data_IF_990736919886
#
_entry.id   IF_990736919886
#
_cell.length_a   1.000
_cell.length_b   1.000
_cell.length_c   1.000
_cell.angle_alpha   90.00
_cell.angle_beta   90.00
_cell.angle_gamma   90.00
#
_symmetry.space_group_name_H-M   'P 1'
#
loop_
_entity.id
_entity.type
_entity.pdbx_description
1 polymer ?
#
# COMPACT_ATOMS: atom_id res chain seq x y z
N UNK A 1 38.00 47.27 -9.57
CA UNK A 1 36.67 46.31 -9.09
C UNK A 1 35.98 47.06 -8.26
N UNK A 2 34.56 46.97 -8.36
CA UNK A 2 34.01 48.52 -7.61
C UNK A 2 33.89 46.94 -6.57
N UNK A 3 33.92 47.29 -5.12
CA UNK A 3 32.89 46.88 -3.97
C UNK A 3 31.40 47.41 -3.85
N UNK A 4 30.55 46.80 -4.38
CA UNK A 4 29.37 46.90 -3.51
C UNK A 4 29.08 46.28 -2.35
N UNK A 5 28.96 47.54 -1.17
CA UNK A 5 28.50 47.33 0.03
C UNK A 5 27.59 47.73 0.08
N UNK A 6 26.74 46.35 -0.32
CA UNK A 6 25.40 46.06 0.03
C UNK A 6 24.77 47.11 1.53
N UNK A 7 24.53 47.77 1.81
CA UNK A 7 23.68 48.34 3.05
C UNK A 7 22.97 47.36 3.80
N UNK A 8 23.09 46.74 4.68
CA UNK A 8 22.77 45.89 5.74
C UNK A 8 21.44 46.63 5.53
N UNK A 9 20.07 46.90 5.38
CA UNK A 9 19.08 47.41 5.80
C UNK A 9 18.80 47.14 7.12
N UNK A 10 18.51 47.97 8.15
CA UNK A 10 18.21 48.33 9.44
C UNK A 10 17.73 47.10 9.75
N UNK A 11 17.44 46.03 10.23
CA UNK A 11 16.43 44.72 11.01
C UNK A 11 15.89 45.43 12.24
N UNK A 12 15.00 46.13 12.60
CA UNK A 12 14.42 46.15 14.06
C UNK A 12 14.28 44.82 14.57
N UNK A 13 14.76 44.96 15.84
CA UNK A 13 15.09 44.47 17.02
C UNK A 13 14.76 42.82 16.87
N UNK A 14 15.30 42.26 17.85
CA UNK A 14 14.70 40.45 18.03
C UNK A 14 13.57 40.52 18.53
N UNK A 15 12.76 39.37 17.87
CA UNK A 15 11.72 38.66 18.16
C UNK A 15 11.45 38.53 19.76
N UNK A 16 10.01 39.24 20.38
CA UNK A 16 10.29 39.45 21.66
C UNK A 16 9.94 37.84 21.81
N UNK A 17 10.12 37.22 23.03
CA UNK A 17 10.14 35.55 23.68
C UNK A 17 8.90 35.49 23.58
N UNK A 18 8.86 34.09 22.50
CA UNK A 18 7.33 33.87 22.15
C UNK A 18 6.29 33.58 23.53
N UNK A 19 5.31 34.34 23.14
CA UNK A 19 4.50 34.00 24.01
C UNK A 19 4.05 32.84 24.16
N UNK A 20 3.44 32.00 25.39
CA UNK A 20 3.13 30.85 26.10
C UNK A 20 2.03 30.48 24.67
N UNK A 21 1.22 31.40 24.51
CA UNK A 21 -0.22 31.21 23.31
C UNK A 21 0.11 30.90 22.10
N UNK A 22 1.30 31.57 21.43
CA UNK A 22 2.18 31.20 20.15
C UNK A 22 2.73 29.82 20.01
N UNK A 23 3.28 29.23 21.24
CA UNK A 23 3.75 28.10 20.93
C UNK A 23 2.65 27.15 20.98
N UNK A 24 1.55 27.32 21.46
CA UNK A 24 0.11 26.27 21.39
C UNK A 24 -0.74 26.65 20.39
N UNK A 25 -0.37 27.71 19.36
CA UNK A 25 -0.58 27.37 18.01
C UNK A 25 0.19 27.00 16.82
N UNK A 26 1.73 26.94 17.19
CA UNK A 26 2.58 26.63 16.48
C UNK A 26 2.04 24.86 16.43
N UNK A 27 1.95 24.55 17.94
CA UNK A 27 1.63 23.03 17.51
C UNK A 27 0.42 22.25 16.95
N UNK A 28 -0.58 23.38 16.99
CA UNK A 28 -1.94 23.10 16.16
C UNK A 28 -2.26 23.24 15.05
N UNK A 29 -1.13 24.27 14.47
CA UNK A 29 -0.85 24.40 12.86
C UNK A 29 -0.65 23.15 12.66
N UNK A 30 0.46 22.95 12.72
CA UNK A 30 1.27 21.57 12.75
C UNK A 30 0.45 20.05 12.58
N UNK A 31 -0.45 20.08 14.13
CA UNK A 31 -1.21 18.78 13.53
C UNK A 31 -2.09 18.85 12.77
N UNK A 32 -2.74 20.44 12.53
CA UNK A 32 -3.97 20.58 11.21
C UNK A 32 -3.08 20.18 10.10
N UNK A 33 -1.94 20.72 9.79
CA UNK A 33 -1.11 20.05 8.62
C UNK A 33 -1.12 18.45 8.33
N UNK A 34 -0.55 17.92 9.68
CA UNK A 34 -0.10 16.77 9.59
C UNK A 34 -1.61 15.92 9.39
N UNK A 35 -2.48 16.16 10.41
CA UNK A 35 -3.76 15.19 10.18
C UNK A 35 -4.92 16.15 9.34
N UNK A 36 -4.68 16.88 8.52
CA UNK A 36 -5.54 17.57 7.61
C UNK A 36 -4.96 16.74 6.33
N UNK A 37 -3.86 16.67 6.33
CA UNK A 37 -3.44 15.60 4.89
C UNK A 37 -3.88 14.62 5.13
N UNK A 38 -3.41 13.87 6.39
CA UNK A 38 -4.34 12.34 6.52
C UNK A 38 -5.44 12.38 5.99
N UNK A 39 -6.46 13.40 6.90
CA UNK A 39 -7.88 13.14 6.18
C UNK A 39 -8.24 13.39 4.82
N UNK A 40 -7.58 14.33 3.97
CA UNK A 40 -7.60 14.57 2.94
C UNK A 40 -7.00 13.61 2.30
N UNK A 41 -6.39 12.45 2.36
CA UNK A 41 -6.50 11.76 1.32
C UNK A 41 -6.66 10.32 1.81
N UNK A 42 -7.56 10.20 2.53
CA UNK A 42 -8.62 9.14 2.67
C UNK A 42 -9.24 7.92 1.99
N UNK A 43 -10.05 9.16 1.10
CA UNK A 43 -11.14 8.99 0.06
C UNK A 43 -9.60 8.80 -1.02
N UNK A 44 -8.65 9.02 -1.48
CA UNK A 44 -7.83 8.65 -2.43
C UNK A 44 -7.23 7.33 -2.11
N UNK A 45 -7.02 6.72 -0.89
CA UNK A 45 -6.58 5.28 -0.46
C UNK A 45 -7.53 4.37 -1.04
N UNK A 46 -9.23 4.60 -0.77
CA UNK A 46 -10.40 3.80 -0.77
C UNK A 46 -10.60 3.71 -2.22
N UNK A 47 -10.60 4.96 -3.00
CA UNK A 47 -11.08 4.63 -4.41
C UNK A 47 -9.66 4.45 -5.38
N UNK A 48 -8.66 5.36 -4.80
CA UNK A 48 -7.84 6.53 -5.98
C UNK A 48 -6.34 5.07 -6.08
N UNK A 49 -5.86 5.48 -7.40
CA UNK A 49 -4.91 4.93 -7.93
C UNK A 49 -3.03 5.30 -7.56
N UNK A 50 -2.38 4.43 -7.20
CA UNK A 50 -1.18 5.30 -6.84
C UNK A 50 -0.51 6.08 -7.67
N UNK A 51 -0.65 6.35 -8.72
CA UNK A 51 -0.52 7.41 -9.75
C UNK A 51 -1.65 9.06 -9.11
N UNK A 52 -2.58 8.61 -8.88
CA UNK A 52 -3.66 9.73 -8.75
C UNK A 52 -3.60 10.01 -7.76
N UNK A 53 -2.75 9.63 -6.56
CA UNK A 53 -2.39 9.79 -5.31
C UNK A 53 -1.19 10.94 -5.37
N UNK A 54 -0.07 10.61 -6.03
CA UNK A 54 1.12 11.00 -6.62
C UNK A 54 0.98 12.51 -7.37
N UNK A 55 0.44 12.65 -8.29
CA UNK A 55 -0.44 13.58 -8.77
C UNK A 55 -0.96 14.80 -8.27
N UNK A 56 -1.95 14.16 -7.25
CA UNK A 56 -2.83 14.95 -6.23
C UNK A 56 -1.41 15.86 -5.08
N UNK A 57 -0.30 14.76 -4.53
CA UNK A 57 0.28 15.12 -3.96
C UNK A 57 0.89 16.19 -4.61
N UNK A 58 1.40 16.42 -5.21
CA UNK A 58 2.52 17.43 -6.19
C UNK A 58 1.70 18.67 -6.61
N UNK A 59 0.36 18.19 -7.18
CA UNK A 59 -0.30 19.62 -7.23
C UNK A 59 -0.77 20.41 -5.87
N UNK A 60 -0.88 19.80 -4.73
CA UNK A 60 -1.42 20.15 -3.51
C UNK A 60 0.41 20.27 -2.68
N UNK A 61 1.48 20.23 -3.14
CA UNK A 61 2.44 20.86 -2.19
C UNK A 61 2.69 22.25 -2.39
N UNK A 62 2.61 22.83 -3.99
CA UNK A 62 2.78 24.18 -4.15
C UNK A 62 1.87 24.90 -3.31
N UNK A 63 0.42 24.85 -2.73
CA UNK A 63 -0.31 25.51 -2.34
C UNK A 63 0.04 25.49 -0.75
N UNK A 64 0.42 24.55 -0.36
CA UNK A 64 0.61 23.69 0.77
C UNK A 64 1.97 24.86 1.57
N UNK A 65 2.96 24.50 -0.03
CA UNK A 65 4.24 25.45 0.29
C UNK A 65 3.89 26.84 0.56
N UNK A 66 3.17 27.25 -0.12
CA UNK A 66 3.02 29.06 -0.32
C UNK A 66 2.30 29.13 1.36
N UNK A 67 1.38 28.79 1.48
CA UNK A 67 0.49 28.44 3.10
C UNK A 67 1.89 28.65 4.08
N UNK A 68 2.68 27.65 3.46
CA UNK A 68 3.80 27.51 5.17
C UNK A 68 4.43 28.68 5.28
N UNK A 69 4.88 29.32 3.84
CA UNK A 69 6.40 30.32 3.61
C UNK A 69 4.84 31.47 4.04
N UNK A 70 3.98 31.73 4.28
CA UNK A 70 3.22 32.79 4.60
C UNK A 70 2.95 32.88 6.15
N UNK A 71 2.71 31.37 6.63
CA UNK A 71 2.62 31.31 8.23
C UNK A 71 4.07 31.10 8.69
N UNK A 72 5.31 30.94 8.34
CA UNK A 72 6.38 30.84 8.87
C UNK A 72 7.08 32.50 9.17
N UNK A 73 6.41 33.57 8.30
CA UNK A 73 6.41 34.87 8.45
C UNK A 73 5.90 35.39 10.03
N UNK A 74 5.13 34.28 10.07
CA UNK A 74 4.76 34.36 11.62
C UNK A 74 5.10 33.92 13.14
N UNK A 75 5.36 32.62 12.56
CA UNK A 75 5.05 31.27 13.53
C UNK A 75 6.73 30.79 13.35
N UNK A 76 7.94 30.83 12.32
CA UNK A 76 8.81 31.08 12.25
C UNK A 76 9.10 29.52 11.07
N UNK A 77 10.14 28.93 11.27
CA UNK A 77 10.46 28.18 10.08
C UNK A 77 10.54 26.95 10.72
N UNK A 78 9.88 26.54 11.73
CA UNK A 78 9.49 25.11 12.04
C UNK A 78 8.73 24.68 11.53
N UNK A 79 7.85 25.35 10.98
CA UNK A 79 6.59 25.31 9.80
C UNK A 79 7.31 24.37 8.69
N UNK A 80 7.99 24.09 7.98
CA UNK A 80 8.72 23.67 6.99
C UNK A 80 8.86 21.98 7.43
N UNK A 81 9.44 21.86 8.81
CA UNK A 81 9.35 20.44 9.34
C UNK A 81 7.67 19.97 9.36
N UNK A 82 6.37 21.05 10.07
CA UNK A 82 5.06 20.22 9.59
C UNK A 82 4.86 20.04 8.49
N UNK A 83 5.62 20.82 6.97
CA UNK A 83 5.08 20.40 5.71
C UNK A 83 5.62 19.51 5.26
N UNK A 84 6.79 18.99 5.73
CA UNK A 84 7.22 17.32 5.49
C UNK A 84 6.51 16.25 6.18
N UNK A 85 6.15 16.55 7.31
CA UNK A 85 5.66 15.43 7.89
C UNK A 85 4.20 15.33 7.27
N UNK A 86 3.59 16.62 6.88
CA UNK A 86 2.20 16.54 6.41
C UNK A 86 2.09 15.49 4.89
N UNK A 87 3.10 15.96 4.32
CA UNK A 87 3.56 15.13 2.94
C UNK A 87 3.94 13.57 3.22
N UNK A 88 4.62 13.37 4.08
CA UNK A 88 4.62 11.80 4.76
C UNK A 88 3.09 11.27 5.42
N UNK A 89 2.16 11.81 5.93
CA UNK A 89 1.14 11.39 6.58
C UNK A 89 0.35 11.44 5.48
N UNK A 90 0.18 12.19 4.26
CA UNK A 90 -0.67 12.01 3.11
C UNK A 90 -0.38 10.65 2.68
N UNK A 91 1.25 9.59 2.21
CA UNK A 91 1.24 8.63 2.13
C UNK A 91 0.64 8.10 2.84
N UNK A 92 1.01 8.01 3.87
CA UNK A 92 0.69 7.11 5.25
C UNK A 92 -1.03 6.38 5.42
N UNK A 93 -1.69 7.71 4.96
CA UNK A 93 -3.15 7.59 5.16
C UNK A 93 -3.44 6.91 3.46
N UNK A 94 -2.80 7.14 2.86
CA UNK A 94 -3.66 6.76 1.11
C UNK A 94 -2.89 5.50 1.03
N UNK A 95 -2.10 4.82 1.36
CA UNK A 95 -1.31 3.24 1.19
C UNK A 95 -2.21 2.83 2.17
N UNK A 96 -2.38 3.02 4.04
CA UNK A 96 -2.78 2.17 4.60
C UNK A 96 -4.22 2.20 5.52
N UNK A 97 -4.33 3.50 5.93
CA UNK A 97 -5.25 3.54 6.38
C UNK A 97 -6.76 3.70 5.94
N UNK A 98 -6.32 4.64 4.44
CA UNK A 98 -7.89 4.08 3.51
C UNK A 98 -8.24 2.95 2.81
N UNK A 99 -7.09 2.22 2.49
CA UNK A 99 -7.57 1.11 2.24
C UNK A 99 -8.17 0.48 3.33
N UNK A 100 -7.99 0.50 5.00
CA UNK A 100 -8.58 -0.13 6.09
C UNK A 100 -9.99 0.19 6.44
N UNK A 101 -10.09 1.27 6.11
CA UNK A 101 -11.45 2.31 6.35
C UNK A 101 -12.83 1.48 5.38
N UNK A 102 -12.14 1.95 3.95
CA UNK A 102 -13.06 1.59 2.99
C UNK A 102 -13.18 -0.08 3.50
N UNK A 103 -12.25 -0.69 4.00
CA UNK A 103 -12.67 -2.46 4.07
C UNK A 103 -14.01 -2.29 5.70
N UNK A 104 -13.93 -1.52 6.05
CA UNK A 104 -14.66 -0.96 7.65
C UNK A 104 -16.00 -0.65 6.95
N UNK A 105 -16.61 0.18 5.63
CA UNK A 105 -17.48 0.71 5.31
C UNK A 105 -18.10 -0.35 4.47
N UNK A 106 -17.34 -1.56 3.89
CA UNK A 106 -17.76 -2.26 3.49
C UNK A 106 -17.56 -2.69 1.77
N UNK A 107 -16.70 -1.09 1.41
CA UNK A 107 -15.83 -0.91 0.33
C UNK A 107 -15.14 -1.81 0.09
N UNK A 108 -15.52 -2.78 -1.13
CA UNK A 108 -14.33 -4.02 -1.62
C UNK A 108 -13.05 -3.21 -2.06
N UNK A 109 -11.98 -3.83 -1.33
CA UNK A 109 -10.61 -2.78 -1.75
C UNK A 109 -10.41 -4.09 -2.98
N UNK A 110 -10.61 -3.28 -3.75
CA UNK A 110 -9.66 -4.00 -5.45
C UNK A 110 -11.04 -3.70 -6.55
N UNK A 111 -10.82 -3.79 -7.89
CA UNK A 111 -11.65 -3.83 -8.78
C UNK A 111 -12.35 -5.08 -8.99
N UNK A 112 -14.05 -5.27 -8.68
CA UNK A 112 -14.17 -6.39 -8.80
C UNK A 112 -14.43 -6.63 -10.40
N UNK A 113 -13.77 -8.14 -10.41
CA UNK A 113 -13.31 -8.66 -11.54
C UNK A 113 -14.42 -9.45 -11.85
N UNK A 114 -14.88 -9.84 -12.78
CA UNK A 114 -15.76 -10.60 -13.55
C UNK A 114 -14.84 -11.78 -14.18
N UNK A 115 -15.06 -12.75 -14.20
CA UNK A 115 -13.82 -13.78 -14.45
C UNK A 115 -14.28 -14.65 -16.38
N UNK A 116 -15.78 -13.55 -16.72
CA UNK A 116 -15.88 -13.56 -18.24
C UNK A 116 -15.64 -12.79 -19.02
N UNK A 117 -14.68 -12.03 -18.78
CA UNK A 117 -14.14 -10.88 -19.81
C UNK A 117 -12.95 -10.91 -20.61
N UNK A 118 -12.06 -12.09 -19.27
CA UNK A 118 -10.53 -12.02 -20.48
C UNK A 118 -10.22 -11.23 -20.54
N UNK A 119 -10.25 -10.20 -20.04
CA UNK A 119 -9.53 -8.58 -19.61
C UNK A 119 -8.53 -8.81 -19.45
N UNK A 120 -7.15 -8.76 -19.74
CA UNK A 120 -5.92 -8.45 -18.64
C UNK A 120 -6.73 -7.47 -17.40
N UNK A 121 -6.71 -7.97 -16.07
CA UNK A 121 -6.51 -7.43 -14.68
C UNK A 121 -5.60 -6.55 -14.89
N UNK A 122 -5.78 -5.40 -14.51
CA UNK A 122 -4.73 -4.62 -14.76
C UNK A 122 -3.44 -4.74 -13.20
N UNK A 123 -2.66 -3.73 -13.31
CA UNK A 123 -1.51 -4.18 -12.39
C UNK A 123 -1.70 -4.11 -10.83
N UNK A 124 -3.05 -4.12 -10.98
CA UNK A 124 -3.79 -4.55 -9.23
C UNK A 124 -3.45 -5.23 -8.64
N UNK A 125 -2.93 -5.37 -7.66
CA UNK A 125 -2.46 -6.11 -6.71
C UNK A 125 -3.32 -7.08 -6.28
N UNK A 126 -4.92 -6.52 -6.08
CA UNK A 126 -5.09 -7.84 -5.33
C UNK A 126 -6.86 -7.05 -5.73
N UNK A 127 -7.30 -8.66 -6.57
CA UNK A 127 -9.10 -8.48 -6.80
C UNK A 127 -9.75 -9.59 -6.07
N UNK A 128 -10.96 -9.03 -6.53
CA UNK A 128 -12.18 -9.53 -5.76
C UNK A 128 -13.08 -9.74 -6.79
N UNK A 129 -13.35 -11.56 -6.76
CA UNK A 129 -14.42 -12.42 -7.62
C UNK A 129 -15.48 -12.47 -7.05
N UNK A 130 -16.61 -12.22 -7.58
CA UNK A 130 -17.69 -12.46 -6.90
C UNK A 130 -18.67 -13.81 -7.99
N UNK A 131 -19.35 -14.77 -7.27
CA UNK A 131 -19.96 -15.36 -7.79
C UNK A 131 -19.05 -16.81 -8.70
N UNK A 132 -17.86 -16.84 -8.33
CA UNK A 132 -16.86 -18.04 -8.59
C UNK A 132 -17.05 -19.26 -7.52
N UNK A 133 -16.40 -20.04 -8.44
CA UNK A 133 -16.07 -21.81 -7.92
C UNK A 133 -14.73 -22.22 -8.09
N UNK A 134 -14.00 -22.77 -7.13
CA UNK A 134 -12.63 -23.52 -7.48
C UNK A 134 -12.72 -24.72 -7.66
N UNK A 135 -11.79 -25.05 -8.95
CA UNK A 135 -12.24 -26.93 -9.42
C UNK A 135 -11.65 -27.12 -8.33
N UNK A 136 -11.80 -28.19 -7.86
CA UNK A 136 -10.63 -28.95 -6.82
C UNK A 136 -9.90 -30.41 -7.22
N UNK A 137 -11.05 -30.97 -8.65
CA UNK A 137 -10.82 -32.10 -8.80
C UNK A 137 -9.96 -31.97 -10.23
N UNK A 138 -9.55 -30.38 -10.83
CA UNK A 138 -8.54 -30.43 -11.27
C UNK A 138 -7.00 -29.86 -10.77
N UNK A 139 -6.69 -30.37 -9.92
CA UNK A 139 -5.40 -29.61 -8.74
C UNK A 139 -4.58 -29.83 -9.40
N UNK A 140 -3.16 -29.50 -9.66
CA UNK A 140 -2.27 -29.58 -10.64
C UNK A 140 -0.64 -29.36 -9.31
N UNK A 141 -0.13 -30.47 -8.93
CA UNK A 141 0.71 -30.39 -8.22
C UNK A 141 2.76 -30.23 -8.61
N UNK A 142 3.07 -29.21 -7.88
CA UNK A 142 4.61 -29.52 -8.32
C UNK A 142 5.98 -28.88 -7.52
N UNK A 143 6.55 -30.02 -7.32
CA UNK A 143 7.99 -29.12 -6.26
C UNK A 143 8.91 -28.78 -7.17
N UNK A 144 9.79 -27.62 -5.99
CA UNK A 144 11.09 -27.15 -6.35
C UNK A 144 11.57 -27.28 -5.09
N UNK A 145 12.87 -27.75 -5.47
CA UNK A 145 14.24 -27.26 -4.32
C UNK A 145 14.50 -26.25 -4.75
N UNK A 146 14.82 -25.37 -3.24
CA UNK A 146 15.01 -24.59 -2.81
C UNK A 146 16.44 -24.28 -2.08
N UNK A 147 17.53 -23.79 -2.54
CA UNK A 147 18.62 -24.09 -1.46
C UNK A 147 18.50 -22.86 -0.30
N UNK A 148 18.84 -23.00 1.05
CA UNK A 148 18.42 -22.17 1.63
C UNK A 148 19.68 -21.23 1.45
N UNK A 149 19.28 -19.62 1.01
CA UNK A 149 20.70 -18.78 1.36
C UNK A 149 21.75 -18.58 2.31
N UNK A 150 21.15 -19.47 3.70
CA UNK A 150 22.02 -19.12 4.76
C UNK A 150 22.60 -20.60 5.05
N UNK A 151 22.46 -21.36 4.48
CA UNK A 151 22.79 -22.99 4.55
C UNK A 151 22.57 -23.63 3.77
N UNK A 152 23.48 -23.85 3.01
CA UNK A 152 23.97 -24.34 1.44
C UNK A 152 23.59 -26.00 1.14
N UNK A 153 23.66 -26.36 2.41
CA UNK A 153 23.54 -28.23 3.35
C UNK A 153 22.03 -28.77 3.11
N UNK A 154 21.21 -27.65 3.30
CA UNK A 154 19.84 -27.33 3.65
C UNK A 154 18.85 -27.18 2.31
N UNK A 155 18.58 -28.10 1.80
CA UNK A 155 17.89 -27.78 0.60
C UNK A 155 15.96 -28.21 1.02
N UNK A 156 15.23 -27.14 1.09
CA UNK A 156 13.52 -27.25 1.68
C UNK A 156 13.01 -27.21 0.22
N UNK A 157 11.76 -28.60 -0.30
CA UNK A 157 11.30 -28.62 -1.00
C UNK A 157 10.25 -27.88 -0.86
N UNK A 158 9.72 -26.89 -2.13
CA UNK A 158 8.40 -26.18 -1.70
C UNK A 158 7.71 -26.94 -2.82
N UNK A 159 5.75 -27.17 -2.63
CA UNK A 159 4.98 -27.44 -3.28
C UNK A 159 4.00 -26.53 -3.55
N UNK A 160 4.03 -26.25 -4.93
CA UNK A 160 3.22 -25.57 -5.66
C UNK A 160 2.71 -25.87 -6.06
N UNK A 161 0.99 -25.68 -5.29
CA UNK A 161 -0.16 -26.47 -5.87
C UNK A 161 -0.70 -25.19 -6.45
N UNK A 162 -1.98 -25.83 -7.81
CA UNK A 162 -2.56 -24.97 -8.63
C UNK A 162 -4.13 -25.49 -8.92
N UNK A 163 -5.17 -24.77 -9.43
CA UNK A 163 -6.44 -25.14 -9.27
C UNK A 163 -7.00 -24.09 -9.96
N UNK A 164 -7.84 -24.69 -11.33
CA UNK A 164 -8.95 -23.61 -11.83
C UNK A 164 -9.34 -23.07 -10.62
N UNK A 165 -10.24 -21.46 -10.93
CA UNK A 165 -10.67 -20.37 -10.58
C UNK A 165 -11.84 -20.19 -11.40
N UNK A 166 -12.88 -20.25 -11.66
CA UNK A 166 -14.35 -20.54 -12.88
C UNK A 166 -15.60 -19.45 -12.65
N UNK A 167 -16.20 -19.33 -13.32
CA UNK A 167 -17.49 -18.87 -13.05
C UNK A 167 -18.15 -19.68 -12.33
N UNK A 168 -19.38 -19.86 -11.42
CA UNK A 168 -20.44 -20.93 -10.95
C UNK A 168 -21.23 -21.38 -11.78
N UNK A 169 -21.29 -20.84 -13.13
CA UNK A 169 -21.79 -21.48 -13.83
C UNK A 169 -20.64 -22.38 -14.89
N UNK A 170 -19.81 -22.22 -14.64
CA UNK A 170 -18.86 -23.06 -15.91
C UNK A 170 -18.89 -24.48 -16.33
N UNK A 171 -19.10 -24.67 -17.25
CA UNK A 171 -19.23 -26.44 -17.65
C UNK A 171 -17.80 -26.84 -18.20
N UNK A 172 -17.37 -28.10 -18.25
CA UNK A 172 -16.49 -28.62 -18.72
C UNK A 172 -16.33 -28.10 -20.24
N UNK A 173 -15.49 -27.75 -20.65
CA UNK A 173 -15.47 -27.29 -22.43
C UNK A 173 -15.46 -25.49 -22.45
N UNK A 174 -15.95 -25.35 -21.28
CA UNK A 174 -15.57 -23.37 -21.05
C UNK A 174 -13.98 -23.42 -20.81
N UNK A 175 -13.47 -22.07 -21.54
CA UNK A 175 -12.13 -21.57 -21.07
C UNK A 175 -11.94 -21.45 -20.05
N UNK A 176 -10.90 -21.32 -19.49
CA UNK A 176 -10.08 -21.20 -18.27
C UNK A 176 -9.63 -20.00 -18.04
N UNK A 177 -9.82 -18.83 -17.84
CA UNK A 177 -8.56 -17.56 -17.97
C UNK A 177 -8.18 -17.38 -16.50
N UNK A 178 -8.39 -17.83 -15.71
CA UNK A 178 -7.30 -17.38 -13.80
C UNK A 178 -8.03 -19.12 -12.98
N UNK A 179 -6.69 -18.84 -12.61
CA UNK A 179 -5.83 -20.06 -11.70
C UNK A 179 -5.53 -19.52 -10.28
N UNK A 180 -5.55 -20.50 -9.20
CA UNK A 180 -5.09 -20.14 -8.11
C UNK A 180 -3.83 -20.95 -7.58
N UNK A 181 -3.00 -20.43 -6.27
CA UNK A 181 -2.23 -21.05 -6.04
C UNK A 181 -1.48 -20.94 -5.00
N UNK A 182 -1.22 -22.14 -4.33
CA UNK A 182 -0.91 -22.36 -2.86
C UNK A 182 0.38 -23.16 -2.69
N UNK A 183 1.37 -22.48 -2.14
CA UNK A 183 2.76 -22.81 -2.16
C UNK A 183 2.58 -22.98 -0.32
N UNK A 184 3.15 -24.37 -0.27
CA UNK A 184 3.37 -24.90 0.71
C UNK A 184 5.03 -25.85 1.02
N UNK A 185 5.59 -25.88 2.37
CA UNK A 185 6.71 -26.20 2.71
C UNK A 185 6.42 -28.24 2.90
N UNK A 186 5.50 -28.14 2.92
CA UNK A 186 5.03 -29.61 3.38
C UNK A 186 3.74 -30.43 2.61
N UNK A 187 4.04 -31.45 2.61
CA UNK A 187 2.84 -31.97 1.91
C UNK A 187 1.62 -32.51 3.15
N UNK A 188 0.59 -32.37 2.96
CA UNK A 188 -0.43 -32.00 1.71
C UNK A 188 -0.92 -30.60 2.62
N UNK A 189 -1.69 -29.86 2.23
CA UNK A 189 -2.51 -28.94 2.69
C UNK A 189 -3.21 -27.27 2.64
N UNK A 190 -2.91 -27.54 0.61
CA UNK A 190 -3.98 -26.14 0.12
C UNK A 190 -5.70 -26.58 0.41
N UNK A 191 -6.12 -26.02 1.39
CA UNK A 191 -7.52 -26.08 1.84
C UNK A 191 -7.94 -25.21 0.67
N UNK A 192 -9.07 -26.24 -0.02
CA UNK A 192 -9.45 -25.24 -1.81
C UNK A 192 -11.09 -24.97 -0.90
N UNK A 193 -11.61 -23.94 -0.20
CA UNK A 193 -12.82 -23.86 -0.27
C UNK A 193 -13.76 -23.99 -1.17
N UNK A 194 -14.64 -23.91 -0.82
CA UNK A 194 -16.18 -23.50 -2.00
C UNK A 194 -16.26 -22.46 -1.79
N UNK A 195 -16.06 -21.01 -2.65
CA UNK A 195 -15.91 -19.67 -2.42
C UNK A 195 -16.47 -19.54 -3.72
N UNK A 196 -17.94 -18.62 -2.66
CA UNK A 196 -19.12 -17.63 -3.62
C UNK A 196 -18.39 -16.11 -3.67
N UNK A 197 -16.87 -15.89 -3.24
CA UNK A 197 -16.24 -14.85 -3.17
C UNK A 197 -15.31 -15.00 -2.62
N UNK A 198 -13.93 -14.68 -3.97
CA UNK A 198 -12.50 -14.78 -3.83
C UNK A 198 -11.65 -13.45 -3.74
N UNK A 199 -10.73 -13.67 -2.96
CA UNK A 199 -9.86 -12.27 -2.46
C UNK A 199 -8.51 -12.89 -3.10
N UNK A 200 -7.82 -11.98 -4.28
CA UNK A 200 -6.70 -12.99 -4.81
C UNK A 200 -5.41 -12.17 -5.37
N UNK A 201 -4.40 -12.01 -4.73
CA UNK A 201 -3.13 -11.58 -4.69
C UNK A 201 -2.38 -11.61 -6.51
N UNK A 202 -2.27 -11.13 -7.07
CA UNK A 202 -1.72 -11.63 -8.40
C UNK A 202 -0.04 -11.81 -8.19
N UNK A 203 0.27 -12.99 -8.74
CA UNK A 203 1.47 -13.73 -8.74
C UNK A 203 2.44 -13.04 -9.70
N UNK A 204 1.83 -11.83 -11.24
CA UNK A 204 2.66 -11.87 -12.09
C UNK A 204 3.70 -11.38 -11.38
N UNK A 205 4.39 -10.28 -10.58
CA UNK A 205 5.85 -10.05 -9.86
C UNK A 205 6.04 -10.66 -8.82
N UNK A 206 5.91 -11.80 -8.78
CA UNK A 206 6.51 -12.96 -7.44
C UNK A 206 7.28 -13.69 -8.41
N UNK A 207 8.81 -13.56 -7.60
CA UNK A 207 10.03 -14.35 -7.57
C UNK A 207 9.74 -15.79 -8.36
N UNK A 208 8.81 -16.79 -7.35
CA UNK A 208 8.64 -17.64 -8.26
C UNK A 208 7.71 -18.01 -9.11
N UNK A 209 7.22 -16.94 -9.65
CA UNK A 209 6.39 -16.98 -10.94
C UNK A 209 6.35 -18.31 -11.47
N UNK A 210 7.56 -18.31 -12.16
CA UNK A 210 7.66 -19.02 -13.29
C UNK A 210 7.65 -20.65 -12.48
N UNK A 211 7.66 -21.12 -11.00
CA UNK A 211 7.51 -22.25 -10.77
C UNK A 211 5.65 -22.50 -10.62
N UNK A 212 4.59 -21.77 -10.74
CA UNK A 212 4.06 -21.84 -10.34
C UNK A 212 3.07 -21.81 -12.11
N UNK A 213 3.60 -20.84 -13.12
CA UNK A 213 3.34 -21.05 -14.71
C UNK A 213 4.07 -23.03 -15.01
N UNK A 214 4.97 -23.16 -14.49
CA UNK A 214 4.94 -24.87 -15.22
C UNK A 214 3.83 -25.78 -14.20
N UNK A 215 3.64 -25.61 -12.79
CA UNK A 215 2.65 -26.21 -12.56
C UNK A 215 0.91 -25.89 -13.56
N UNK A 216 0.62 -24.50 -13.39
CA UNK A 216 -0.58 -24.82 -14.52
C UNK A 216 -0.26 -25.27 -15.96
N UNK A 217 0.68 -25.09 -16.95
CA UNK A 217 0.88 -25.56 -18.13
C UNK A 217 1.04 -27.18 -17.75
N UNK A 218 1.55 -28.07 -16.77
CA UNK A 218 1.47 -29.07 -15.92
C UNK A 218 -0.36 -29.62 -16.05
N UNK A 219 -1.22 -28.92 -15.16
CA UNK A 219 -2.86 -28.96 -15.27
C UNK A 219 -3.21 -28.83 -16.08
N UNK A 220 -3.04 -28.01 -17.76
CA UNK A 220 -3.30 -27.84 -19.03
C UNK A 220 -2.92 -29.16 -19.52
N UNK A 221 -1.69 -29.84 -19.64
CA UNK A 221 -1.68 -30.80 -20.13
C UNK A 221 -1.88 -32.33 -19.86
N UNK A 222 -2.61 -32.57 -18.26
CA UNK A 222 -3.21 -33.56 -17.72
C UNK A 222 -4.49 -33.95 -18.09
N UNK A 223 -5.44 -32.25 -18.13
CA UNK A 223 -6.24 -31.90 -18.12
C UNK A 223 -7.12 -31.69 -19.64
N UNK A 224 -6.12 -31.79 -20.21
CA UNK A 224 -6.44 -31.15 -21.87
C UNK A 224 -6.72 -29.62 -21.84
N UNK A 225 -6.50 -28.78 -20.96
CA UNK A 225 -7.48 -27.55 -21.08
C UNK A 225 -6.18 -26.56 -21.40
N UNK A 226 -6.74 -25.59 -22.70
CA UNK A 226 -5.95 -24.64 -23.57
C UNK A 226 -5.53 -23.59 -22.47
N UNK A 227 -4.31 -23.56 -22.47
CA UNK A 227 -3.63 -22.43 -21.51
C UNK A 227 -2.66 -21.37 -22.07
N UNK A 228 -3.04 -20.37 -21.92
CA UNK A 228 -1.89 -19.22 -22.58
C UNK A 228 -0.96 -19.30 -21.90
N UNK A 229 -0.32 -18.59 -22.88
CA UNK A 229 1.23 -18.68 -22.55
C UNK A 229 1.44 -18.12 -21.23
N UNK A 230 0.91 -16.97 -21.04
CA UNK A 230 0.55 -16.07 -19.30
C UNK A 230 -0.25 -16.30 -18.47
N UNK A 231 -0.93 -17.08 -18.18
CA UNK A 231 -2.30 -17.48 -17.59
C UNK A 231 -1.90 -16.65 -15.73
N UNK A 232 -2.88 -16.24 -15.91
CA UNK A 232 -3.22 -15.58 -14.73
C UNK A 232 -3.32 -16.10 -13.29
N UNK A 233 -2.22 -16.10 -12.30
CA UNK A 233 -2.29 -16.71 -11.57
C UNK A 233 -2.33 -15.17 -10.20
N UNK A 234 -3.55 -16.43 -8.80
CA UNK A 234 -3.84 -15.56 -8.11
C UNK A 234 -3.75 -16.37 -6.44
N UNK A 235 -2.48 -15.84 -5.42
CA UNK A 235 -2.32 -16.38 -4.34
C UNK A 235 -4.09 -16.18 -3.74
N UNK A 236 -4.63 -17.12 -3.12
CA UNK A 236 -5.71 -16.66 -2.17
C UNK A 236 -5.10 -16.14 -0.46
N UNK A 237 -5.59 -14.50 -0.53
CA UNK A 237 -5.64 -14.25 1.09
C UNK A 237 -6.42 -15.04 1.89
N UNK A 238 -5.80 -16.07 2.97
CA UNK A 238 -6.62 -16.38 4.25
C UNK A 238 -7.33 -15.84 5.05
N UNK A 239 -6.40 -14.82 5.39
CA UNK A 239 -7.78 -13.63 6.21
C UNK A 239 -7.67 -12.69 5.51
N UNK A 240 -7.97 -11.92 4.87
CA UNK A 240 -8.31 -10.37 4.04
C UNK A 240 -8.61 -9.48 5.33
N UNK A 241 -9.25 -9.88 6.10
CA UNK A 241 -10.28 -8.72 7.47
C UNK A 241 -9.06 -8.48 8.51
N UNK A 242 -8.11 -9.62 8.45
CA UNK A 242 -7.05 -9.38 9.59
C UNK A 242 -5.28 -8.63 8.77
N UNK A 243 -5.45 -9.16 7.47
CA UNK A 243 -4.38 -8.29 6.88
C UNK A 243 -4.59 -7.07 6.86
N UNK A 244 -5.97 -6.52 6.35
CA UNK A 244 -6.44 -5.26 6.13
C UNK A 244 -6.09 -4.71 7.57
N UNK A 245 -6.69 -4.88 8.59
CA UNK A 245 -7.08 -4.66 9.90
C UNK A 245 -5.09 -4.37 10.21
N UNK A 246 -4.47 -5.23 10.04
CA UNK A 246 -3.33 -5.33 10.11
C UNK A 246 -1.90 -3.53 9.61
N UNK A 247 -2.70 -3.60 8.68
CA UNK A 247 -2.33 -2.43 7.54
C UNK A 247 -2.67 -1.05 8.08
N UNK A 248 -4.02 -1.49 8.41
CA UNK A 248 -4.98 0.01 9.16
C UNK A 248 -3.99 0.24 10.83
N UNK A 249 -3.73 -0.56 11.45
CA UNK A 249 -2.87 -0.29 12.56
C UNK A 249 -1.23 0.36 12.29
N UNK A 250 -0.90 -0.58 10.77
CA UNK A 250 0.21 0.17 10.72
C UNK A 250 0.51 1.89 10.32
N UNK A 251 -0.72 1.54 9.26
CA UNK A 251 -0.71 3.26 8.97
C UNK A 251 -1.29 4.46 10.17
N UNK A 252 -1.81 3.70 11.51
CA UNK A 252 -2.27 4.84 12.41
C UNK A 252 -0.96 5.09 13.31
N UNK A 253 -0.39 3.82 13.37
CA UNK A 253 0.85 4.47 14.26
C UNK A 253 1.96 4.92 13.64
N UNK A 254 2.20 4.65 12.23
CA UNK A 254 2.84 5.51 11.32
C UNK A 254 2.62 6.88 11.43
N UNK A 255 1.10 7.56 11.69
CA UNK A 255 0.08 8.65 11.78
C UNK A 255 0.73 9.37 13.51
N UNK A 256 0.93 8.85 14.68
CA UNK A 256 0.92 8.68 15.68
C UNK A 256 2.38 8.83 15.70
N UNK A 257 3.53 8.44 15.02
CA UNK A 257 4.89 8.45 15.01
C UNK A 257 4.90 9.97 14.67
N UNK A 258 4.18 10.49 13.45
CA UNK A 258 4.36 11.53 12.78
C UNK A 258 4.15 12.66 13.52
N UNK A 259 3.22 12.87 14.39
CA UNK A 259 2.72 13.65 15.40
C UNK A 259 3.24 13.83 16.66
N UNK A 260 3.57 12.44 16.81
CA UNK A 260 5.10 12.38 18.17
C UNK A 260 6.14 13.14 17.70
N UNK A 261 6.71 12.95 16.78
CA UNK A 261 7.76 13.40 15.85
C UNK A 261 7.34 14.84 15.67
N UNK A 262 6.28 15.94 15.37
CA UNK A 262 6.45 17.10 15.51
C UNK A 262 5.96 17.51 17.06
N UNK A 263 5.45 17.02 17.75
CA UNK A 263 5.43 17.25 19.04
C UNK A 263 6.91 17.30 20.18
N UNK A 264 7.67 16.47 19.53
CA UNK A 264 8.91 16.51 19.70
C UNK A 264 9.80 17.37 19.26
N UNK A 265 9.62 17.99 18.30
CA UNK A 265 10.32 18.87 17.52
C UNK A 265 10.41 20.82 18.15
N UNK A 266 8.85 20.54 18.22
CA UNK A 266 8.44 21.78 19.18
C UNK A 266 9.03 21.88 20.55
N UNK A 267 8.92 21.14 21.22
CA UNK A 267 9.66 20.95 22.29
C UNK A 267 10.76 21.26 22.46
N UNK A 268 11.76 20.11 21.77
CA UNK A 268 13.40 20.74 21.33
C UNK A 268 13.22 21.85 20.82
N UNK A 269 13.35 22.59 19.90
CA UNK A 269 13.17 23.64 19.06
C UNK A 269 13.10 24.84 20.33
N UNK A 270 12.05 24.79 21.47
CA UNK A 270 12.32 25.40 22.38
C UNK A 270 13.98 25.42 23.30
N UNK A 271 14.36 23.77 23.31
CA UNK A 271 15.87 24.27 24.08
C UNK A 271 16.82 24.89 23.22
N UNK A 272 17.11 24.34 21.83
CA UNK A 272 18.23 24.90 20.80
C UNK A 272 17.99 26.57 20.88
N UNK A 273 16.47 27.03 21.13
CA UNK A 273 16.58 28.65 20.34
C UNK A 273 16.96 29.35 21.66
N UNK A 274 17.33 29.01 22.87
CA UNK A 274 17.74 29.27 24.30
C UNK A 274 18.96 30.11 24.39
N UNK A 275 20.02 29.99 23.31
CA UNK A 275 21.49 30.08 23.45
C UNK A 275 21.98 31.21 22.20
N UNK A 276 21.74 32.05 22.74
CA UNK A 276 22.29 33.09 21.92
C UNK A 276 21.61 34.55 22.49
#
# INVERSE_FOLDING_TARGET
>A
MIFALVKTGDRPFPPEPPSQNSLWQLLLIGFCLVDGMALLFIPLGIYGSVLLTTILLLFLFLPLLFLVIRLSAKFGNLLYIALFLSLLSAGVSAFYIGHSIGFFLGIPIGKNAHLAQGEEFGNDRILIFRGVKILTNYVSSRSAIRKVKTEPNHTKTIYFHVAPLVSANWKEGDPIYVWIACGRMELPNCVWGNSVFFWGESLKTHSLYSYYKLSVQDAGRIYKFSIPEYPMIFRPISDPEKKLIRAGMYGLSGLFFLNYSWFVCIFLGKFFGKER
#
